data_IF_842376715628
#
_entry.id   IF_842376715628
#
_cell.length_a   1.000
_cell.length_b   1.000
_cell.length_c   1.000
_cell.angle_alpha   90.00
_cell.angle_beta   90.00
_cell.angle_gamma   90.00
#
_symmetry.space_group_name_H-M   'P 1'
#
loop_
_entity.id
_entity.type
_entity.pdbx_description
1 polymer ?
#
# COMPACT_ATOMS: atom_id res chain seq x y z
N UNK A 1 12.01 17.14 -2.61
CA UNK A 1 11.21 17.83 -3.35
C UNK A 1 9.86 17.74 -3.35
N UNK A 2 9.08 16.47 -2.76
CA UNK A 2 7.37 16.82 -2.98
C UNK A 2 7.28 17.60 -0.59
N UNK A 3 8.32 16.99 -0.44
CA UNK A 3 7.73 17.95 0.98
C UNK A 3 7.79 19.22 1.42
N UNK A 4 8.87 19.61 0.08
CA UNK A 4 9.05 20.91 0.25
C UNK A 4 7.90 22.00 -0.61
N UNK A 5 7.19 20.91 -0.97
CA UNK A 5 6.06 21.47 -1.40
C UNK A 5 4.22 21.25 -0.82
N UNK A 6 4.84 20.41 0.17
CA UNK A 6 3.81 20.37 1.11
C UNK A 6 2.84 19.05 0.91
N UNK A 7 3.73 18.02 0.28
CA UNK A 7 3.33 16.78 -0.08
C UNK A 7 3.67 15.83 0.76
N UNK A 8 3.28 15.07 1.45
CA UNK A 8 3.78 14.02 2.28
C UNK A 8 3.28 12.51 2.24
N UNK A 9 4.03 11.83 1.93
CA UNK A 9 3.84 10.49 1.64
C UNK A 9 4.06 9.90 3.48
N UNK A 10 3.40 8.88 3.12
CA UNK A 10 3.62 7.60 4.55
C UNK A 10 2.84 6.22 4.17
N UNK A 11 3.76 5.02 4.87
CA UNK A 11 3.09 3.98 4.64
C UNK A 11 3.19 3.48 6.17
N UNK A 12 2.37 2.26 6.33
CA UNK A 12 2.46 1.43 7.41
C UNK A 12 2.11 0.10 7.04
N UNK A 13 1.74 -1.05 7.89
CA UNK A 13 1.11 -2.27 7.62
C UNK A 13 0.05 -2.71 8.62
N UNK A 14 -1.18 -2.61 8.02
CA UNK A 14 -2.44 -2.89 8.64
C UNK A 14 -2.69 -3.90 8.66
N UNK A 15 -2.05 -5.64 8.37
CA UNK A 15 -2.06 -6.95 8.31
C UNK A 15 -0.72 -7.39 7.97
N UNK A 16 -0.48 -8.59 8.60
CA UNK A 16 0.48 -9.34 8.77
C UNK A 16 -0.20 -10.60 9.00
N UNK A 17 -0.18 -11.72 8.17
CA UNK A 17 -0.38 -13.33 8.73
C UNK A 17 -2.43 -13.55 9.14
N UNK A 18 -2.78 -12.87 8.92
CA UNK A 18 -4.23 -12.33 8.90
C UNK A 18 -3.84 -11.45 10.03
N UNK A 19 -3.24 -11.11 10.87
CA UNK A 19 -3.19 -9.95 12.34
C UNK A 19 -4.05 -8.84 12.00
N UNK A 20 -4.74 -7.81 12.17
CA UNK A 20 -5.42 -6.60 11.60
C UNK A 20 -5.24 -5.52 12.64
N UNK A 21 -4.14 -4.58 12.40
CA UNK A 21 -4.48 -3.48 12.87
C UNK A 21 -5.23 -2.37 12.36
N UNK A 22 -5.48 -1.17 12.90
CA UNK A 22 -6.17 -0.02 12.68
C UNK A 22 -5.17 0.48 10.56
N UNK A 23 -6.27 0.85 10.29
CA UNK A 23 -5.98 1.74 9.17
C UNK A 23 -5.53 3.17 9.45
N UNK A 24 -5.32 3.80 8.20
CA UNK A 24 -4.67 5.41 8.46
C UNK A 24 -6.28 6.35 8.31
N UNK A 25 -6.43 7.13 8.99
CA UNK A 25 -7.46 8.04 8.52
C UNK A 25 -7.71 8.54 7.35
N UNK A 26 -8.96 8.12 6.47
CA UNK A 26 -9.09 8.57 5.54
C UNK A 26 -8.91 9.75 5.02
N UNK A 27 -9.57 10.72 6.20
CA UNK A 27 -9.48 12.26 5.49
C UNK A 27 -7.69 13.17 5.90
N UNK A 28 -7.30 12.25 6.44
CA UNK A 28 -5.97 11.91 6.89
C UNK A 28 -4.97 11.88 7.53
N UNK A 29 -3.57 11.71 7.82
CA UNK A 29 -2.40 11.78 9.15
C UNK A 29 -1.91 12.96 8.83
N UNK A 30 -0.95 13.14 9.79
CA UNK A 30 0.04 14.25 10.56
C UNK A 30 1.37 13.68 9.53
N UNK A 31 1.93 14.66 8.97
CA UNK A 31 3.14 14.77 9.17
C UNK A 31 4.06 13.86 10.04
N UNK A 32 3.86 14.28 11.57
CA UNK A 32 3.93 13.82 12.82
C UNK A 32 3.86 12.32 12.67
N UNK A 33 2.89 11.23 12.33
CA UNK A 33 2.66 10.43 12.31
C UNK A 33 2.99 9.37 11.14
N UNK A 34 3.57 10.09 10.11
CA UNK A 34 4.50 9.17 9.33
C UNK A 34 5.73 9.33 9.11
N UNK A 35 6.23 10.25 10.28
CA UNK A 35 8.02 10.92 10.72
C UNK A 35 7.89 9.35 11.94
N UNK A 36 7.12 9.06 12.29
CA UNK A 36 7.16 8.12 13.56
C UNK A 36 7.11 7.09 13.36
N UNK A 37 6.44 7.06 12.26
CA UNK A 37 6.51 5.23 11.08
C UNK A 37 7.82 4.84 10.73
N UNK A 38 8.37 5.79 10.23
CA UNK A 38 9.85 5.81 9.67
C UNK A 38 10.63 5.22 10.74
N UNK A 39 10.70 5.85 11.53
CA UNK A 39 11.49 5.39 12.54
C UNK A 39 11.87 3.84 13.05
N UNK A 40 10.47 3.40 13.07
CA UNK A 40 9.59 1.56 13.57
C UNK A 40 10.32 0.64 12.18
N UNK A 41 10.97 -0.50 12.80
CA UNK A 41 11.24 -1.63 11.95
C UNK A 41 9.92 -2.40 11.35
N UNK A 42 8.95 -1.92 12.31
CA UNK A 42 7.59 -3.05 11.68
C UNK A 42 6.78 -1.43 12.10
N UNK A 43 6.53 -0.86 10.65
CA UNK A 43 6.15 0.53 10.80
C UNK A 43 3.95 0.03 11.21
N UNK A 44 3.56 0.12 12.02
CA UNK A 44 2.16 -0.35 13.06
C UNK A 44 1.65 1.25 13.49
N UNK A 45 0.16 1.59 13.78
CA UNK A 45 0.14 2.33 14.46
C UNK A 45 -0.36 1.94 15.80
N UNK A 46 -0.54 0.47 16.33
CA UNK A 46 -0.78 0.51 17.41
C UNK A 46 0.15 -1.03 17.87
N UNK A 47 0.68 -0.49 19.17
CA UNK A 47 2.17 -1.36 18.98
C UNK A 47 2.06 -2.35 19.81
N UNK A 48 0.82 -2.72 20.52
CA UNK A 48 0.48 -4.30 20.64
C UNK A 48 -0.11 -5.26 19.80
N UNK A 49 -0.23 -4.76 18.50
CA UNK A 49 -0.65 -4.88 17.06
C UNK A 49 0.57 -5.90 16.83
N UNK A 50 1.73 -4.87 16.46
CA UNK A 50 2.92 -4.60 15.83
C UNK A 50 3.70 -5.52 16.55
N UNK A 51 3.53 -6.11 17.89
CA UNK A 51 4.17 -7.16 18.67
C UNK A 51 3.88 -8.72 18.35
N UNK A 52 2.24 -8.45 18.20
CA UNK A 52 1.70 -9.93 17.51
C UNK A 52 2.27 -10.36 15.81
N UNK A 53 2.16 -9.26 15.80
CA UNK A 53 2.56 -9.35 13.85
C UNK A 53 4.38 -9.49 13.97
N UNK A 54 4.94 -9.33 14.67
CA UNK A 54 6.05 -9.50 15.23
C UNK A 54 6.69 -11.51 15.15
N UNK A 55 5.91 -11.71 16.38
CA UNK A 55 5.59 -12.97 17.09
C UNK A 55 4.72 -13.37 15.57
N UNK A 56 4.37 -13.64 15.01
CA UNK A 56 3.60 -14.28 13.75
C UNK A 56 4.88 -14.28 13.23
N UNK A 57 5.59 -13.60 12.46
CA UNK A 57 6.77 -13.52 11.52
C UNK A 57 7.61 -14.51 12.10
N UNK A 58 7.85 -14.45 13.04
CA UNK A 58 9.09 -15.32 14.46
C UNK A 58 8.98 -16.57 14.30
N UNK A 59 7.36 -17.06 14.70
CA UNK A 59 6.90 -18.45 14.02
C UNK A 59 7.25 -18.82 12.83
N UNK A 60 6.90 -18.46 11.57
CA UNK A 60 6.62 -18.66 10.66
C UNK A 60 8.71 -18.84 10.51
N UNK A 61 8.97 -18.08 10.66
CA UNK A 61 10.97 -18.46 10.51
C UNK A 61 11.42 -19.55 11.46
N UNK A 62 10.65 -19.83 12.59
CA UNK A 62 10.95 -21.25 13.35
C UNK A 62 10.85 -22.26 12.33
N UNK A 63 9.34 -22.69 11.63
CA UNK A 63 8.80 -23.56 11.05
C UNK A 63 9.11 -23.06 9.73
N UNK A 64 10.41 -22.73 8.90
CA UNK A 64 11.22 -22.10 7.83
C UNK A 64 10.08 -22.08 6.68
N UNK A 65 8.98 -21.23 7.23
CA UNK A 65 8.10 -20.85 6.46
C UNK A 65 7.68 -18.86 6.28
N UNK A 66 7.08 -18.94 5.40
CA UNK A 66 7.03 -17.29 5.47
C UNK A 66 5.68 -16.85 5.29
N UNK A 67 5.28 -15.29 6.01
CA UNK A 67 4.15 -14.74 5.82
C UNK A 67 3.85 -13.56 4.53
N UNK A 68 3.00 -13.43 4.15
CA UNK A 68 2.60 -12.22 3.94
C UNK A 68 1.11 -11.11 4.47
N UNK A 69 0.92 -10.28 3.81
CA UNK A 69 -0.02 -9.27 4.65
C UNK A 69 -0.12 -7.73 3.61
N UNK A 70 -0.61 -7.07 3.97
CA UNK A 70 -0.88 -5.65 3.34
C UNK A 70 -0.24 -4.19 4.01
N UNK A 71 0.13 -4.04 2.69
CA UNK A 71 0.98 -2.18 3.30
C UNK A 71 -0.13 -1.01 2.82
N UNK A 72 -0.44 -0.59 3.44
CA UNK A 72 -1.61 0.56 3.17
C UNK A 72 -0.18 2.16 3.19
N UNK A 73 -0.81 2.81 2.10
CA UNK A 73 0.10 4.05 2.04
C UNK A 73 -0.69 5.09 1.43
N UNK A 74 -0.23 6.00 2.14
CA UNK A 74 -1.15 7.55 1.92
C UNK A 74 -0.38 8.65 1.48
N UNK A 75 -0.55 9.32 0.87
CA UNK A 75 0.08 10.82 0.04
C UNK A 75 -1.21 11.84 0.42
N UNK A 76 -0.63 13.02 1.19
CA UNK A 76 -1.43 14.14 1.37
C UNK A 76 -0.52 15.30 0.73
N UNK A 77 -1.80 16.52 0.83
CA UNK A 77 -1.13 17.83 0.14
C UNK A 77 -1.40 17.69 -1.09
N UNK A 78 -1.75 16.48 -2.03
CA UNK A 78 -1.55 17.09 -3.51
C UNK A 78 -3.10 17.73 -3.97
N UNK A 79 -2.28 18.30 -5.35
CA UNK A 79 -3.26 19.59 -5.69
C UNK A 79 -4.36 18.80 -6.45
N UNK A 80 -5.86 19.34 -6.70
CA UNK A 80 -6.59 19.00 -7.48
C UNK A 80 -6.51 18.61 -8.53
N UNK A 81 -7.27 17.44 -9.66
CA UNK A 81 -6.73 17.17 -11.07
C UNK A 81 -5.39 16.80 -11.53
N UNK A 82 -4.39 16.15 -10.60
CA UNK A 82 -3.80 15.05 -11.19
C UNK A 82 -4.11 13.90 -11.89
N UNK A 83 -3.18 13.36 -12.68
CA UNK A 83 -4.22 12.28 -13.42
C UNK A 83 -4.65 12.68 -15.32
N UNK A 84 -4.33 12.12 -15.98
CA UNK A 84 -4.87 11.98 -17.54
C UNK A 84 -5.83 11.12 -17.79
N UNK A 85 -7.15 11.12 -17.12
CA UNK A 85 -7.87 9.64 -18.01
C UNK A 85 -8.05 9.89 -18.65
N UNK A 86 -8.07 9.07 -19.78
CA UNK A 86 -9.02 7.82 -19.79
C UNK A 86 -7.64 6.80 -19.41
N UNK A 87 -6.58 6.51 -20.33
CA UNK A 87 -5.68 5.56 -19.73
C UNK A 87 -4.62 5.46 -18.73
N UNK A 88 -4.42 7.03 -18.80
CA UNK A 88 -3.22 7.49 -17.73
C UNK A 88 -3.67 8.20 -16.33
N UNK A 89 -5.51 7.15 -15.93
CA UNK A 89 -5.47 7.58 -14.67
C UNK A 89 -4.59 7.40 -13.54
N UNK A 90 -4.70 8.39 -12.12
CA UNK A 90 -4.09 8.08 -11.11
C UNK A 90 -3.73 6.64 -10.46
N UNK A 91 -5.12 6.01 -11.13
CA UNK A 91 -5.18 4.76 -10.19
C UNK A 91 -4.40 3.92 -11.19
N UNK A 92 -4.49 3.96 -12.88
CA UNK A 92 -3.39 3.66 -13.68
C UNK A 92 -1.88 4.16 -13.65
N UNK A 93 -1.36 4.66 -13.34
CA UNK A 93 -0.08 5.07 -12.98
C UNK A 93 0.15 4.27 -11.78
N UNK A 94 -0.15 4.45 -10.36
CA UNK A 94 0.03 3.82 -9.23
C UNK A 94 0.05 2.37 -9.26
N UNK A 95 -0.98 2.20 -10.44
CA UNK A 95 -1.14 0.52 -10.17
C UNK A 95 -0.10 -0.03 -11.23
N UNK A 96 0.41 0.39 -12.15
CA UNK A 96 1.48 0.32 -12.59
C UNK A 96 2.86 0.17 -12.37
N UNK A 97 3.07 1.17 -11.45
CA UNK A 97 4.48 1.35 -10.68
C UNK A 97 4.52 0.57 -9.88
N UNK A 98 3.27 -0.21 -8.79
CA UNK A 98 3.23 -1.00 -7.90
C UNK A 98 3.67 -2.17 -8.55
N UNK A 99 2.38 -2.92 -9.25
CA UNK A 99 2.80 -3.74 -10.01
C UNK A 99 4.10 -3.97 -10.48
N UNK A 100 5.03 -2.95 -10.61
CA UNK A 100 6.84 -3.59 -11.15
C UNK A 100 7.86 -3.83 -9.58
N UNK A 101 7.13 -3.77 -8.70
CA UNK A 101 7.83 -4.26 -7.33
C UNK A 101 7.23 -5.64 -6.88
N UNK A 102 8.31 -6.68 -6.67
CA UNK A 102 8.29 -7.84 -7.13
C UNK A 102 7.19 -8.34 -5.54
N UNK A 103 6.39 -9.27 -5.43
CA UNK A 103 5.71 -10.03 -4.35
C UNK A 103 4.16 -9.28 -4.25
N UNK A 104 4.13 -7.90 -5.23
CA UNK A 104 2.93 -7.40 -5.00
C UNK A 104 1.98 -8.32 -5.93
N UNK A 105 0.59 -8.68 -5.55
CA UNK A 105 -0.37 -9.34 -5.86
C UNK A 105 -1.94 -8.25 -6.06
N UNK A 106 -2.29 -7.37 -5.10
CA UNK A 106 -3.31 -6.63 -5.61
C UNK A 106 -2.69 -5.33 -5.34
N UNK A 107 -3.82 -3.81 -5.84
CA UNK A 107 -4.45 -2.88 -5.45
C UNK A 107 -5.13 -2.31 -5.12
N UNK A 108 -6.00 -1.88 -4.36
CA UNK A 108 -7.19 -1.25 -4.40
C UNK A 108 -6.80 0.15 -3.29
N UNK A 109 -7.82 1.11 -3.66
CA UNK A 109 -7.61 2.61 -3.91
C UNK A 109 -8.98 2.78 -2.70
N UNK A 110 -8.87 3.61 -1.51
CA UNK A 110 -9.83 4.22 -0.61
C UNK A 110 -10.79 2.42 0.10
N UNK A 111 -11.86 2.61 0.04
CA UNK A 111 -12.76 1.62 0.79
C UNK A 111 -12.50 -0.23 -0.33
N UNK A 112 -11.86 0.60 -1.52
CA UNK A 112 -11.33 -0.67 -2.64
C UNK A 112 -12.48 -1.97 -2.97
N UNK A 113 -12.35 -2.93 -2.70
CA UNK A 113 -12.97 -4.08 -2.67
C UNK A 113 -14.93 -4.13 -2.07
N UNK A 114 -14.59 -3.05 -0.67
CA UNK A 114 -15.81 -2.93 0.07
C UNK A 114 -17.02 -1.92 -0.54
N UNK A 115 -16.37 -1.20 -1.73
CA UNK A 115 -17.48 -0.66 -2.19
C UNK A 115 -18.18 -1.08 -3.11
N UNK A 116 -17.66 -2.04 -3.40
CA UNK A 116 -18.64 -3.26 -4.00
C UNK A 116 -20.04 -4.07 -3.37
N UNK A 117 -20.00 -3.94 -1.67
CA UNK A 117 -21.29 -3.89 -1.04
C UNK A 117 -21.97 -2.69 -1.31
N UNK A 118 -21.67 -1.35 -1.45
CA UNK A 118 -22.34 -0.43 -0.96
C UNK A 118 -23.14 0.10 -1.81
N UNK A 119 -24.10 1.03 -1.88
CA UNK A 119 -25.35 1.72 -2.29
C UNK A 119 -24.47 3.13 -2.96
N UNK A 120 -24.40 3.72 -3.99
CA UNK A 120 -24.23 5.06 -4.62
C UNK A 120 -24.08 5.70 -3.88
N UNK A 121 -25.44 5.91 -3.03
CA UNK A 121 -25.50 7.18 -1.91
C UNK A 121 -24.52 6.92 -0.84
N UNK A 122 -24.32 6.14 -0.47
CA UNK A 122 -23.22 5.62 0.56
C UNK A 122 -21.51 5.75 0.51
N UNK A 123 -21.46 5.56 -0.90
CA UNK A 123 -20.46 5.20 -1.26
C UNK A 123 -19.74 6.58 -1.99
N UNK A 124 -20.86 7.61 -2.28
CA UNK A 124 -19.93 8.82 -2.74
C UNK A 124 -19.40 9.63 -1.62
N UNK A 125 -18.31 10.43 -1.96
CA UNK A 125 -17.99 11.29 -1.20
C UNK A 125 -18.45 12.68 -1.18
N UNK A 126 -19.31 12.98 -0.09
CA UNK A 126 -20.47 14.27 -0.05
C UNK A 126 -19.07 15.16 -0.13
N UNK A 127 -19.26 16.61 -0.91
CA UNK A 127 -18.84 17.56 -0.40
C UNK A 127 -19.46 18.68 0.18
N UNK A 128 -18.78 19.70 0.62
CA UNK A 128 -19.23 20.79 1.77
C UNK A 128 -18.66 21.89 1.43
N UNK A 129 -18.74 22.93 1.84
CA UNK A 129 -17.76 24.40 2.27
C UNK A 129 -17.78 24.13 3.83
N UNK A 130 -16.24 23.79 3.58
CA UNK A 130 -15.67 24.75 5.43
C UNK A 130 -14.67 25.58 4.92
N UNK A 131 -14.71 26.61 5.74
CA UNK A 131 -13.83 27.95 5.67
C UNK A 131 -13.29 28.67 4.63
N UNK A 132 -14.51 28.37 3.76
CA UNK A 132 -13.73 29.06 2.08
C UNK A 132 -13.13 27.88 1.38
N UNK A 133 -13.28 26.71 1.36
CA UNK A 133 -12.50 25.56 0.62
C UNK A 133 -13.85 24.23 1.00
N UNK A 134 -13.70 23.56 -0.47
CA UNK A 134 -14.49 22.39 -0.72
C UNK A 134 -14.12 21.39 0.25
N UNK A 135 -14.18 20.98 1.45
CA UNK A 135 -14.13 19.49 1.65
C UNK A 135 -15.22 17.82 1.58
N UNK A 136 -14.74 17.18 1.89
CA UNK A 136 -15.49 15.85 1.88
C UNK A 136 -15.65 15.39 3.28
N UNK A 137 -16.70 14.42 3.57
CA UNK A 137 -17.09 14.38 4.86
C UNK A 137 -16.52 12.36 4.95
N UNK A 138 -16.32 12.04 3.70
CA UNK A 138 -15.44 10.90 3.52
C UNK A 138 -14.82 11.01 2.77
N UNK A 139 -13.81 9.33 1.88
CA UNK A 139 -13.04 9.66 1.33
C UNK A 139 -13.19 7.81 1.18
N UNK A 140 -14.27 7.08 0.49
CA UNK A 140 -14.44 6.13 0.34
C UNK A 140 -13.92 5.86 -0.77
N UNK A 141 -13.25 6.98 -2.13
CA UNK A 141 -12.79 6.79 -3.53
C UNK A 141 -11.33 6.96 -3.30
N UNK A 142 -11.13 7.15 -1.96
CA UNK A 142 -9.10 6.76 -1.67
C UNK A 142 -9.02 8.45 -2.27
N UNK A 143 -9.44 9.36 -2.53
CA UNK A 143 -9.23 10.60 -2.97
C UNK A 143 -8.62 10.96 -4.34
N UNK A 144 -9.08 9.89 -5.04
CA UNK A 144 -9.26 9.92 -6.89
C UNK A 144 -10.76 9.94 -7.55
N UNK A 145 -11.03 10.49 -7.99
CA UNK A 145 -12.84 10.26 -8.54
C UNK A 145 -12.32 10.51 -10.22
N UNK A 146 -13.27 9.58 -11.08
CA UNK A 146 -12.70 9.66 -12.36
C UNK A 146 -11.18 10.08 -13.07
N UNK A 147 -10.20 9.57 -12.66
CA UNK A 147 -9.32 9.09 -12.68
C UNK A 147 -7.96 10.27 -12.35
N UNK A 148 -8.58 11.36 -11.63
CA UNK A 148 -8.12 12.07 -11.08
C UNK A 148 -7.84 12.73 -9.69
N UNK A 149 -6.81 13.48 -8.91
CA UNK A 149 -7.07 13.82 -7.71
C UNK A 149 -7.98 14.50 -7.41
N UNK A 150 -8.72 14.66 -6.08
CA UNK A 150 -9.94 15.41 -5.40
C UNK A 150 -9.70 16.37 -5.00
N UNK A 151 -8.32 16.19 -4.55
CA UNK A 151 -7.71 17.48 -2.83
C UNK A 151 -7.97 16.23 -1.49
N UNK A 152 -8.52 15.40 -1.95
CA UNK A 152 -8.40 14.50 -0.45
C UNK A 152 -7.10 13.44 -0.62
N UNK A 153 -6.22 13.01 0.27
CA UNK A 153 -5.10 12.29 0.80
C UNK A 153 -5.95 11.14 -0.57
N UNK A 154 -4.38 10.98 -1.21
CA UNK A 154 -4.75 9.32 -2.06
C UNK A 154 -4.22 8.12 -1.13
N UNK A 155 -5.05 7.58 -0.97
CA UNK A 155 -4.98 6.13 -0.33
C UNK A 155 -4.81 4.72 -0.71
N UNK A 156 -4.09 3.98 -0.85
CA UNK A 156 -4.37 2.57 -1.61
C UNK A 156 -3.36 1.88 -0.74
N UNK A 157 -4.00 0.57 -1.01
CA UNK A 157 -2.97 -0.91 -0.08
C UNK A 157 -2.87 -1.55 -1.14
N UNK A 158 -1.93 -2.18 -0.91
CA UNK A 158 -1.12 -3.22 -1.81
C UNK A 158 -1.28 -4.83 -1.03
N UNK A 159 -1.70 -5.48 -1.51
CA UNK A 159 -1.21 -7.05 -1.06
C UNK A 159 -0.17 -7.53 -1.69
N UNK A 160 0.82 -8.31 -0.53
CA UNK A 160 2.37 -8.77 -0.69
C UNK A 160 2.39 -10.01 -0.25
N UNK A 161 2.30 -11.04 -1.43
CA UNK A 161 2.64 -12.45 -1.31
C UNK A 161 3.42 -13.15 -0.04
N UNK A 162 3.52 -13.71 0.36
CA UNK A 162 4.70 -14.90 1.20
C UNK A 162 5.70 -14.83 0.35
N UNK A 163 6.68 -14.86 0.87
CA UNK A 163 7.98 -15.24 -0.25
C UNK A 163 8.15 -16.63 -0.39
N UNK A 164 8.41 -16.85 -2.13
CA UNK A 164 8.49 -18.53 -2.18
C UNK A 164 9.13 -18.94 -2.06
N UNK A 165 10.36 -18.48 -1.70
CA UNK A 165 11.84 -19.42 -1.21
C UNK A 165 11.39 -19.35 -0.01
N UNK A 166 11.50 -20.95 0.76
CA UNK A 166 11.55 -21.69 1.90
C UNK A 166 11.68 -22.51 1.98
N UNK A 167 12.32 -23.00 3.44
CA UNK A 167 13.01 -23.78 4.11
C UNK A 167 12.18 -25.21 4.12
N UNK A 168 10.75 -24.84 4.14
CA UNK A 168 10.17 -25.79 3.70
C UNK A 168 10.16 -27.35 2.20
N UNK A 169 10.00 -28.06 2.62
CA UNK A 169 9.81 -29.06 1.25
C UNK A 169 8.42 -28.40 0.52
N UNK A 170 8.80 -28.40 -0.62
CA UNK A 170 7.70 -27.91 -1.67
C UNK A 170 7.75 -28.83 -3.51
N UNK A 171 6.26 -29.54 -3.30
CA UNK A 171 6.37 -30.05 -4.58
C UNK A 171 6.67 -29.40 -6.01
N UNK A 172 7.03 -29.92 -6.97
CA UNK A 172 8.08 -29.45 -8.00
C UNK A 172 7.76 -30.63 -9.07
N UNK A 173 8.24 -29.93 -10.19
CA UNK A 173 8.69 -30.67 -11.19
C UNK A 173 10.33 -31.15 -11.41
N UNK A 174 10.94 -32.14 -11.82
CA UNK A 174 12.12 -32.40 -12.47
C UNK A 174 12.01 -32.38 -14.06
N UNK A 175 12.39 -31.60 -14.55
CA UNK A 175 12.05 -31.41 -15.93
C UNK A 175 13.07 -31.78 -16.99
N UNK A 176 14.19 -32.82 -16.73
CA UNK A 176 14.90 -33.64 -17.18
C UNK A 176 14.32 -34.65 -17.24
N UNK A 177 14.11 -35.29 -15.83
CA UNK A 177 13.34 -36.65 -15.97
C UNK A 177 11.70 -36.73 -16.33
N UNK A 178 11.10 -35.00 -15.75
CA UNK A 178 9.44 -35.32 -16.30
C UNK A 178 8.93 -36.10 -15.47
N UNK A 179 9.07 -35.72 -14.10
CA UNK A 179 8.66 -35.99 -12.99
C UNK A 179 8.70 -35.50 -11.60
N UNK A 180 7.06 -35.49 -10.93
CA UNK A 180 7.20 -34.96 -9.63
C UNK A 180 8.29 -35.23 -8.65
N UNK A 181 8.37 -34.42 -7.93
CA UNK A 181 9.94 -34.29 -7.17
C UNK A 181 9.56 -33.11 -5.76
N UNK A 182 10.35 -33.67 -4.30
CA UNK A 182 10.09 -32.70 -3.68
C UNK A 182 11.64 -31.76 -3.64
N UNK A 183 11.37 -30.32 -3.54
CA UNK A 183 12.53 -29.50 -3.40
C UNK A 183 12.76 -28.60 -2.14
N UNK A 184 13.73 -28.74 -1.91
CA UNK A 184 14.04 -28.04 -0.37
C UNK A 184 14.87 -26.95 -0.69
N UNK A 185 14.84 -25.88 -0.71
CA UNK A 185 15.66 -24.71 -0.79
C UNK A 185 17.06 -24.28 0.32
N UNK A 186 17.70 -24.25 0.50
CA UNK A 186 19.20 -24.16 1.05
C UNK A 186 19.16 -22.55 1.16
N UNK A 187 19.15 -22.07 2.54
CA UNK A 187 20.32 -20.58 2.32
C UNK A 187 19.26 -19.87 3.08
N UNK A 188 19.45 -18.63 3.55
CA UNK A 188 18.97 -17.76 4.47
C UNK A 188 17.30 -16.77 3.46
N UNK A 189 16.49 -17.49 4.27
CA UNK A 189 15.21 -17.00 3.57
C UNK A 189 14.64 -15.87 4.25
N UNK A 190 13.90 -15.19 3.62
CA UNK A 190 13.14 -14.10 4.60
C UNK A 190 11.76 -14.31 4.98
N UNK A 191 11.46 -14.32 6.02
CA UNK A 191 10.38 -14.53 6.54
C UNK A 191 9.18 -13.83 6.14
N UNK A 192 9.15 -12.64 6.11
CA UNK A 192 8.33 -11.77 5.41
C UNK A 192 9.08 -10.51 5.32
N UNK A 193 8.69 -10.18 3.84
CA UNK A 193 9.26 -9.15 3.43
C UNK A 193 8.97 -7.40 3.21
N UNK A 194 7.57 -7.66 3.67
CA UNK A 194 6.91 -6.15 4.25
C UNK A 194 7.41 -5.23 4.54
N UNK A 195 8.08 -5.28 5.85
CA UNK A 195 8.96 -4.08 6.47
C UNK A 195 9.67 -3.29 5.52
N UNK A 196 10.59 -4.21 4.32
CA UNK A 196 11.40 -3.96 3.59
C UNK A 196 10.58 -3.51 2.46
N UNK A 197 9.64 -3.68 2.00
CA UNK A 197 8.90 -3.00 1.12
C UNK A 197 8.00 -1.66 1.36
N UNK A 198 7.91 -1.16 2.32
CA UNK A 198 7.46 -0.23 2.77
C UNK A 198 8.34 1.11 2.18
N UNK A 199 9.64 1.46 2.32
CA UNK A 199 10.07 2.64 1.69
C UNK A 199 10.35 2.08 0.50
N UNK A 200 10.21 1.13 -0.56
CA UNK A 200 10.09 0.90 -1.94
C UNK A 200 8.85 1.60 -2.56
N UNK A 201 7.89 1.34 -1.17
CA UNK A 201 6.38 1.39 -2.01
C UNK A 201 6.01 3.20 -1.68
N UNK A 202 6.69 4.12 -0.83
CA UNK A 202 6.50 5.50 -0.52
C UNK A 202 7.46 5.78 -1.97
N UNK A 203 8.57 5.46 -2.14
CA UNK A 203 9.69 5.99 -2.88
C UNK A 203 8.85 5.96 -4.55
N UNK A 204 8.12 4.39 -4.59
CA UNK A 204 7.72 4.23 -5.75
C UNK A 204 6.18 5.06 -5.82
N UNK A 205 5.52 5.67 -4.86
CA UNK A 205 4.72 6.50 -5.00
C UNK A 205 4.85 8.21 -5.25
N UNK A 206 5.71 8.33 -4.82
CA UNK A 206 6.81 9.81 -4.50
C UNK A 206 7.31 9.75 -6.09
N UNK A 207 7.91 8.87 -6.86
CA UNK A 207 8.12 8.83 -8.22
C UNK A 207 6.86 8.91 -8.93
N UNK A 208 5.41 8.57 -8.94
CA UNK A 208 4.47 8.62 -9.79
C UNK A 208 4.12 10.07 -9.50
N UNK A 209 3.96 10.16 -8.19
CA UNK A 209 3.33 11.77 -7.87
C UNK A 209 4.32 12.52 -8.62
N UNK A 210 5.23 13.18 -8.91
CA UNK A 210 6.37 13.62 -9.30
C UNK A 210 6.02 13.82 -10.43
N UNK A 211 6.23 12.67 -11.10
CA UNK A 211 5.88 12.63 -12.80
C UNK A 211 4.88 13.44 -13.49
N UNK A 212 3.37 13.11 -12.35
CA UNK A 212 2.22 13.69 -12.91
C UNK A 212 2.32 15.29 -12.76
N UNK A 213 2.70 15.78 -11.06
CA UNK A 213 2.86 17.21 -11.19
C UNK A 213 3.88 17.72 -12.53
N UNK A 214 4.94 17.29 -13.04
CA UNK A 214 6.17 17.58 -13.86
C UNK A 214 5.06 17.99 -14.87
N UNK A 215 4.25 16.68 -15.48
CA UNK A 215 3.27 16.75 -16.95
C UNK A 215 2.33 17.30 -16.72
N UNK A 216 1.87 17.44 -15.78
CA UNK A 216 0.26 18.70 -15.39
C UNK A 216 0.57 20.28 -15.33
N UNK A 217 1.66 20.67 -14.65
CA UNK A 217 1.62 21.95 -14.32
C UNK A 217 3.53 22.74 -15.08
N UNK A 218 3.82 23.73 -15.05
CA UNK A 218 4.48 24.61 -15.25
C UNK A 218 5.38 24.85 -13.94
N UNK A 219 6.08 23.62 -13.65
CA UNK A 219 7.09 23.78 -12.13
C UNK A 219 8.12 24.77 -12.09
#
# INVERSE_FOLDING_TARGET
VLSAKGLHIGAHVPRIAGIEDRRFDPLGESEATFASLREEKLPVLTKDIGEKMEAAILDAKAEGDSVGGIVECMVTGLPVGLGDPFFDSLESELSHMMFSIPAVKGIEFGDGFALAAMKGSAANDGMHWAEGKVETKTNHNGGILGGISGGNPVIFRLAIKPTASIGKPQLTVNLAERKDTLLTIGGRHDPCIIPRAIPVIETAAALVILDEILVTSDW
#
